data_IF_922747869275
#
_entry.id   IF_922747869275
#
_cell.length_a   1.000
_cell.length_b   1.000
_cell.length_c   1.000
_cell.angle_alpha   90.00
_cell.angle_beta   90.00
_cell.angle_gamma   90.00
#
_symmetry.space_group_name_H-M   'P 1'
#
loop_
_entity.id
_entity.type
_entity.pdbx_description
1 polymer ?
#
# COMPACT_ATOMS: atom_id res chain seq x y z
N UNK A 1 34.34 -25.63 29.69
CA UNK A 1 33.76 -25.83 28.32
C UNK A 1 33.80 -27.49 28.66
N UNK A 2 32.20 -27.72 29.01
CA UNK A 2 32.14 -29.03 28.91
C UNK A 2 31.74 -29.77 27.31
N UNK A 3 32.21 -30.63 27.03
CA UNK A 3 32.15 -31.17 25.53
C UNK A 3 31.37 -32.49 26.02
N UNK A 4 30.38 -32.89 25.49
CA UNK A 4 30.27 -34.33 25.78
C UNK A 4 29.85 -34.87 23.77
N UNK A 5 30.20 -36.11 23.70
CA UNK A 5 29.97 -37.14 22.58
C UNK A 5 28.53 -37.34 22.36
N UNK A 6 27.59 -37.21 21.74
CA UNK A 6 26.28 -37.69 21.32
C UNK A 6 25.95 -38.64 20.18
N UNK A 7 24.95 -39.44 19.84
CA UNK A 7 24.36 -39.80 18.67
C UNK A 7 24.18 -38.86 17.51
N UNK A 8 24.36 -38.51 16.55
CA UNK A 8 24.46 -37.43 15.91
C UNK A 8 22.78 -37.42 15.42
N UNK A 9 22.51 -36.05 15.00
CA UNK A 9 21.64 -35.19 15.08
C UNK A 9 21.00 -36.32 13.62
N UNK A 10 19.12 -36.41 13.73
CA UNK A 10 18.63 -37.57 12.30
C UNK A 10 18.27 -36.10 11.29
N UNK A 11 18.27 -34.95 11.57
CA UNK A 11 18.00 -33.66 10.54
C UNK A 11 19.82 -32.65 10.72
N UNK A 12 19.53 -32.39 9.51
CA UNK A 12 20.05 -30.75 9.39
C UNK A 12 19.29 -29.64 9.03
N UNK A 13 19.11 -28.64 9.12
CA UNK A 13 18.80 -27.02 8.40
C UNK A 13 19.57 -26.27 7.85
N UNK A 14 19.39 -25.68 6.35
CA UNK A 14 19.98 -24.71 6.11
C UNK A 14 19.44 -23.53 5.46
N UNK A 15 19.51 -22.39 5.86
CA UNK A 15 18.40 -20.99 5.48
C UNK A 15 18.81 -20.92 3.93
N UNK A 16 17.98 -20.92 2.58
CA UNK A 16 18.18 -20.70 1.41
C UNK A 16 18.55 -18.84 1.65
N UNK A 17 19.65 -18.87 1.65
CA UNK A 17 19.97 -16.64 1.38
C UNK A 17 19.16 -15.91 0.34
N UNK A 18 18.37 -15.05 1.03
CA UNK A 18 17.38 -14.37 0.24
C UNK A 18 18.29 -13.67 -1.04
N UNK A 19 18.06 -13.86 -2.21
CA UNK A 19 18.66 -13.08 -3.23
C UNK A 19 18.37 -11.23 -3.47
N UNK A 20 17.31 -11.42 -3.08
CA UNK A 20 17.16 -9.59 -2.63
C UNK A 20 16.83 -9.00 -0.88
N UNK A 21 16.66 -7.90 -0.77
CA UNK A 21 17.09 -7.39 0.30
C UNK A 21 15.46 -7.38 1.08
N UNK A 22 15.00 -7.61 2.57
CA UNK A 22 13.79 -7.24 2.98
C UNK A 22 14.03 -5.70 3.33
N UNK A 23 13.20 -5.08 2.35
CA UNK A 23 13.09 -3.75 2.88
C UNK A 23 12.31 -3.13 3.59
N UNK A 24 12.45 -2.44 4.38
CA UNK A 24 11.55 -1.24 5.65
C UNK A 24 10.33 -1.25 5.44
N UNK A 25 9.01 -1.43 5.84
CA UNK A 25 7.63 -1.23 5.89
C UNK A 25 7.41 -2.71 4.85
N UNK A 26 8.23 -3.74 5.05
CA UNK A 26 8.28 -4.57 3.86
C UNK A 26 8.04 -6.11 4.53
N UNK A 27 7.83 -7.11 3.60
CA UNK A 27 8.09 -8.81 3.90
C UNK A 27 8.41 -9.18 3.32
N UNK A 28 8.88 -10.49 3.23
CA UNK A 28 9.29 -11.90 2.70
C UNK A 28 9.45 -12.96 3.62
N UNK A 29 9.11 -14.42 2.77
CA UNK A 29 9.64 -15.30 2.82
C UNK A 29 11.18 -16.45 3.14
N UNK A 30 11.17 -16.27 4.44
CA UNK A 30 12.57 -16.86 4.32
C UNK A 30 12.64 -18.09 4.29
N UNK A 31 13.19 -18.81 3.25
CA UNK A 31 12.67 -20.48 3.19
C UNK A 31 13.84 -21.07 3.75
N UNK A 32 13.71 -22.49 4.24
CA UNK A 32 14.34 -22.90 5.59
C UNK A 32 13.98 -24.56 4.91
N UNK A 33 15.59 -25.29 4.44
CA UNK A 33 15.44 -26.14 3.90
C UNK A 33 16.04 -27.51 5.03
N UNK A 34 15.45 -28.70 5.50
CA UNK A 34 15.90 -29.46 6.22
C UNK A 34 16.27 -30.95 5.15
N UNK A 35 17.84 -31.10 5.66
CA UNK A 35 17.82 -32.76 5.35
C UNK A 35 17.69 -33.98 6.26
N UNK A 36 17.11 -34.46 6.01
CA UNK A 36 16.97 -35.86 7.44
C UNK A 36 17.50 -36.96 6.63
N UNK A 37 17.64 -37.64 7.90
CA UNK A 37 17.87 -39.21 8.12
C UNK A 37 17.47 -40.07 7.56
N UNK A 38 17.87 -40.65 6.95
CA UNK A 38 16.95 -42.50 6.20
C UNK A 38 15.83 -42.86 7.76
N UNK A 39 14.45 -43.22 7.43
CA UNK A 39 13.77 -43.47 8.50
C UNK A 39 13.29 -42.50 9.50
N UNK A 40 13.67 -41.14 9.44
CA UNK A 40 13.25 -39.72 10.10
C UNK A 40 12.61 -38.28 9.18
N UNK A 41 11.11 -38.72 9.91
CA UNK A 41 9.46 -38.21 9.13
C UNK A 41 8.84 -37.04 10.21
N UNK A 42 9.58 -36.90 11.17
CA UNK A 42 8.97 -36.09 12.49
C UNK A 42 9.21 -34.72 12.49
N UNK A 43 7.80 -34.19 12.08
CA UNK A 43 7.96 -32.53 12.20
C UNK A 43 9.09 -31.50 12.62
N UNK A 44 9.56 -30.23 12.13
CA UNK A 44 10.94 -29.79 12.94
C UNK A 44 10.01 -28.44 13.02
N UNK A 45 9.88 -28.02 14.10
CA UNK A 45 9.92 -26.76 14.69
C UNK A 45 10.33 -25.98 14.53
N UNK A 46 10.66 -24.91 13.64
CA UNK A 46 11.71 -24.05 12.72
C UNK A 46 11.42 -22.19 13.71
N UNK A 47 12.51 -21.70 14.02
CA UNK A 47 12.78 -19.79 14.04
C UNK A 47 13.54 -19.59 14.15
N UNK A 48 13.46 -18.31 13.96
CA UNK A 48 14.51 -17.39 14.22
C UNK A 48 15.77 -17.44 15.32
N UNK A 49 16.64 -17.85 15.30
CA UNK A 49 17.53 -17.59 16.79
C UNK A 49 17.45 -16.36 17.11
N UNK A 50 17.01 -15.21 16.68
CA UNK A 50 17.09 -14.28 16.85
C UNK A 50 16.14 -13.03 15.88
N UNK A 51 15.71 -11.92 16.19
CA UNK A 51 15.23 -11.02 15.43
C UNK A 51 16.43 -9.78 14.90
N UNK A 52 16.72 -9.36 13.70
CA UNK A 52 17.02 -7.73 13.92
C UNK A 52 16.80 -7.14 14.32
N UNK A 53 17.09 -5.59 14.88
CA UNK A 53 16.27 -4.86 15.23
C UNK A 53 15.06 -3.98 14.25
N UNK A 54 13.97 -4.17 14.34
CA UNK A 54 12.96 -3.59 13.83
C UNK A 54 12.78 -4.73 12.20
N UNK A 55 12.90 -5.91 12.43
CA UNK A 55 12.54 -7.17 11.96
C UNK A 55 11.79 -7.94 12.70
N UNK A 56 10.86 -8.35 12.31
CA UNK A 56 9.70 -9.86 12.80
C UNK A 56 9.50 -11.01 12.21
N UNK A 57 9.62 -12.11 13.18
CA UNK A 57 9.18 -13.08 12.63
C UNK A 57 8.16 -14.05 12.86
N UNK A 58 7.52 -15.15 12.40
CA UNK A 58 5.80 -15.62 13.12
C UNK A 58 7.13 -16.65 14.10
N UNK A 59 6.59 -17.26 14.80
CA UNK A 59 7.15 -18.22 16.06
C UNK A 59 6.51 -19.64 15.74
N UNK A 60 5.83 -19.69 15.13
CA UNK A 60 4.94 -20.84 15.10
C UNK A 60 4.91 -22.19 13.68
N UNK A 61 6.55 -21.68 13.16
CA UNK A 61 6.46 -22.34 11.58
C UNK A 61 6.98 -23.94 12.08
N UNK A 62 6.44 -25.09 11.02
CA UNK A 62 7.16 -26.44 11.30
C UNK A 62 7.60 -26.72 9.53
N UNK A 63 8.28 -27.78 9.55
CA UNK A 63 8.42 -28.32 8.35
C UNK A 63 8.17 -29.59 8.94
N UNK A 64 6.98 -29.54 7.92
CA UNK A 64 5.64 -31.16 8.57
C UNK A 64 6.32 -32.06 8.17
N UNK A 65 5.50 -32.90 9.12
CA UNK A 65 6.45 -34.20 8.60
C UNK A 65 6.12 -34.60 7.21
N UNK A 66 7.02 -35.05 6.79
CA UNK A 66 7.39 -35.93 5.60
C UNK A 66 8.02 -34.89 4.67
N UNK A 67 7.75 -33.75 5.16
CA UNK A 67 8.31 -32.32 4.06
C UNK A 67 9.68 -31.77 4.69
N UNK A 68 10.77 -31.19 3.76
CA UNK A 68 11.88 -30.60 3.77
C UNK A 68 12.46 -28.97 3.78
N UNK A 69 10.79 -28.33 3.67
CA UNK A 69 10.74 -27.38 3.47
C UNK A 69 9.90 -26.42 4.24
N UNK A 70 10.20 -25.13 4.83
CA UNK A 70 8.99 -24.35 5.35
C UNK A 70 9.52 -22.62 4.86
N UNK A 71 8.74 -21.98 4.70
CA UNK A 71 9.13 -20.41 4.62
C UNK A 71 8.63 -20.06 5.81
N UNK A 72 9.46 -18.98 6.73
CA UNK A 72 9.21 -18.60 7.83
C UNK A 72 8.89 -16.98 7.10
N UNK A 73 7.67 -15.91 7.73
CA UNK A 73 7.02 -15.13 7.51
C UNK A 73 8.52 -14.16 7.79
N UNK A 74 8.69 -13.11 7.59
CA UNK A 74 9.60 -12.01 8.02
C UNK A 74 8.85 -10.45 7.26
N UNK A 75 8.68 -9.77 8.79
CA UNK A 75 8.37 -8.17 7.96
C UNK A 75 9.61 -7.11 8.84
N UNK A 76 9.60 -6.46 8.23
CA UNK A 76 10.22 -5.37 8.77
C UNK A 76 10.05 -4.09 8.98
N UNK A 77 9.43 -3.15 10.09
CA UNK A 77 9.35 -2.05 9.70
C UNK A 77 9.69 -0.94 9.57
N UNK A 78 9.48 0.17 9.72
CA UNK A 78 10.12 1.71 9.13
C UNK A 78 11.24 1.86 10.06
N UNK A 79 11.46 1.30 11.09
CA UNK A 79 12.76 1.52 11.88
C UNK A 79 13.79 0.67 11.63
N UNK A 80 13.71 -0.68 10.85
CA UNK A 80 14.65 -1.64 10.89
C UNK A 80 15.94 -1.30 10.08
N UNK A 81 17.12 -1.69 10.54
CA UNK A 81 18.42 -1.19 11.03
C UNK A 81 18.75 -1.91 9.56
N UNK A 82 19.43 -0.93 8.57
CA UNK A 82 19.90 -0.84 7.47
C UNK A 82 21.26 -1.42 7.09
N UNK A 83 21.63 -2.62 7.35
CA UNK A 83 22.73 -3.14 7.02
C UNK A 83 22.67 -4.71 6.48
N UNK A 84 23.59 -5.19 6.82
CA UNK A 84 23.69 -7.07 6.10
C UNK A 84 23.63 -7.52 7.63
N UNK A 85 23.01 -8.49 8.06
CA UNK A 85 22.74 -9.09 9.40
C UNK A 85 22.86 -10.77 9.12
N UNK A 86 23.91 -11.39 10.28
CA UNK A 86 24.25 -12.32 10.18
C UNK A 86 23.01 -13.53 10.91
N UNK A 87 21.65 -13.48 10.46
CA UNK A 87 20.65 -14.39 11.23
C UNK A 87 21.22 -15.88 11.15
N UNK A 88 20.66 -17.01 12.09
CA UNK A 88 20.59 -18.21 11.89
C UNK A 88 18.73 -18.58 12.39
N UNK A 89 18.38 -19.98 12.18
CA UNK A 89 17.67 -20.41 12.48
C UNK A 89 17.78 -21.60 13.41
N UNK A 90 17.05 -21.92 14.55
CA UNK A 90 17.11 -22.98 15.33
C UNK A 90 15.59 -23.93 14.93
N UNK A 91 16.32 -25.43 14.50
CA UNK A 91 15.03 -25.97 14.10
C UNK A 91 14.78 -27.30 15.72
N UNK A 92 13.69 -27.49 16.24
CA UNK A 92 13.63 -28.44 17.63
C UNK A 92 12.47 -29.61 16.73
N UNK A 93 12.91 -30.92 16.85
CA UNK A 93 11.95 -32.10 16.76
C UNK A 93 12.62 -33.15 18.05
N UNK A 94 11.83 -34.38 18.16
CA UNK A 94 11.75 -35.34 18.90
C UNK A 94 12.24 -35.90 18.07
N UNK A 95 12.92 -37.08 19.03
CA UNK A 95 13.41 -38.52 18.69
C UNK A 95 13.32 -39.32 19.94
N UNK A 96 12.30 -40.55 19.69
CA UNK A 96 11.61 -40.82 21.05
C UNK A 96 11.01 -39.65 21.52
N UNK A 97 11.50 -39.87 22.87
CA UNK A 97 10.96 -38.82 23.99
C UNK A 97 11.81 -38.03 24.35
N UNK A 98 13.17 -37.57 23.43
CA UNK A 98 14.30 -36.83 23.39
C UNK A 98 14.14 -35.68 22.31
N UNK A 99 14.14 -34.49 22.94
CA UNK A 99 13.94 -33.52 22.35
C UNK A 99 15.19 -33.12 21.64
N UNK A 100 15.49 -33.26 20.20
CA UNK A 100 16.88 -32.71 19.30
C UNK A 100 16.56 -31.03 19.47
N UNK A 101 17.72 -30.41 19.23
CA UNK A 101 17.80 -29.14 18.58
C UNK A 101 18.83 -28.93 17.65
N UNK A 102 18.61 -28.17 16.89
CA UNK A 102 19.77 -27.98 15.42
C UNK A 102 19.93 -26.48 15.14
N UNK A 103 21.12 -25.96 14.80
CA UNK A 103 20.79 -24.66 14.00
C UNK A 103 21.63 -24.70 12.64
N UNK A 104 20.56 -23.31 12.08
CA UNK A 104 21.65 -23.36 10.75
C UNK A 104 23.04 -23.07 11.14
N UNK A 105 23.83 -22.85 9.77
CA UNK A 105 25.18 -21.90 9.67
C UNK A 105 24.45 -20.66 9.59
N UNK A 106 25.59 -19.71 9.75
CA UNK A 106 24.81 -18.10 9.73
C UNK A 106 24.28 -17.89 7.64
N UNK A 107 23.49 -16.89 8.10
CA UNK A 107 23.38 -16.59 6.40
C UNK A 107 22.96 -15.08 6.73
N UNK A 108 23.17 -14.91 5.41
CA UNK A 108 23.19 -13.23 5.45
C UNK A 108 21.66 -12.70 5.12
N UNK A 109 21.27 -11.69 5.05
CA UNK A 109 20.11 -10.96 5.22
C UNK A 109 20.14 -9.70 5.12
N UNK A 110 19.74 -8.82 3.87
CA UNK A 110 20.06 -7.61 3.83
C UNK A 110 18.55 -6.82 4.14
N UNK A 111 19.21 -6.16 5.06
CA UNK A 111 17.65 -4.77 5.18
C UNK A 111 18.25 -3.51 4.68
N UNK A 112 16.99 -3.27 3.60
CA UNK A 112 17.10 -1.91 2.91
C UNK A 112 16.41 -0.87 3.04
N UNK A 113 16.42 0.26 2.45
CA UNK A 113 15.26 1.39 2.08
C UNK A 113 14.29 0.67 0.73
N UNK A 114 13.30 1.08 0.85
CA UNK A 114 11.64 1.30 0.38
C UNK A 114 12.54 1.67 -1.30
N UNK A 115 12.24 0.98 -2.18
CA UNK A 115 12.65 1.43 -3.52
C UNK A 115 11.76 2.50 -4.20
N UNK A 116 10.63 2.17 -3.47
CA UNK A 116 9.91 3.42 -4.05
C UNK A 116 8.75 3.94 -2.43
N UNK A 117 8.57 5.46 -2.63
CA UNK A 117 7.40 6.05 -1.46
C UNK A 117 6.60 6.32 -2.09
N UNK A 118 5.49 6.08 -1.73
CA UNK A 118 3.81 6.69 -2.02
C UNK A 118 3.51 8.08 -1.08
N UNK A 119 2.83 8.62 -2.13
CA UNK A 119 2.02 9.31 -1.50
C UNK A 119 0.45 10.01 -1.94
N UNK A 120 -0.74 9.40 -1.18
CA UNK A 120 -2.11 9.20 -1.16
C UNK A 120 -2.28 10.49 -1.34
N UNK A 121 -3.19 10.87 -2.52
CA UNK A 121 -3.76 11.87 -2.42
C UNK A 121 -5.38 11.89 -1.73
N UNK A 122 -5.79 12.96 -1.02
CA UNK A 122 -7.15 12.44 -0.33
C UNK A 122 -8.48 12.48 -1.45
N UNK A 123 -8.96 11.29 -1.32
CA UNK A 123 -10.35 10.74 -2.24
C UNK A 123 -11.43 10.94 -1.49
N UNK A 124 -12.61 11.52 -1.86
CA UNK A 124 -14.33 11.52 -1.57
C UNK A 124 -14.68 10.92 -2.72
N UNK A 125 -15.78 10.30 -2.44
CA UNK A 125 -16.88 9.80 -3.28
C UNK A 125 -18.71 9.38 -2.13
N UNK A 126 -19.50 9.98 -2.83
CA UNK A 126 -20.63 9.20 -2.45
C UNK A 126 -21.12 7.66 -2.38
N UNK A 127 -21.97 7.21 -1.31
CA UNK A 127 -22.11 5.54 -1.41
C UNK A 127 -22.54 5.68 -2.94
N UNK A 128 -22.24 4.44 -3.21
CA UNK A 128 -22.37 4.15 -5.26
C UNK A 128 -21.61 4.56 -5.96
N UNK A 129 -21.14 5.63 -5.72
CA UNK A 129 -20.40 5.91 -6.95
C UNK A 129 -19.33 5.46 -6.74
N UNK A 130 -18.03 5.59 -8.26
CA UNK A 130 -17.11 5.41 -8.57
C UNK A 130 -15.91 6.87 -8.53
N UNK A 131 -15.04 6.33 -7.72
CA UNK A 131 -13.69 7.73 -7.61
C UNK A 131 -12.33 6.67 -8.13
N UNK A 132 -11.24 8.33 -8.24
CA UNK A 132 -10.19 7.90 -8.56
C UNK A 132 -9.22 7.65 -7.26
N UNK A 133 -8.60 7.06 -6.28
CA UNK A 133 -7.42 6.66 -5.94
C UNK A 133 -6.16 7.08 -6.33
N UNK A 134 -5.94 8.20 -6.40
CA UNK A 134 -4.50 9.01 -6.99
C UNK A 134 -3.71 9.01 -5.73
N UNK A 135 -2.14 8.10 -6.24
CA UNK A 135 -1.24 8.44 -5.30
C UNK A 135 0.11 8.36 -6.40
N UNK A 136 0.84 9.62 -4.96
CA UNK A 136 1.99 9.47 -6.02
C UNK A 136 2.98 9.10 -5.84
N UNK A 137 4.36 8.35 -7.04
CA UNK A 137 5.60 7.83 -6.76
C UNK A 137 6.55 8.40 -6.42
N UNK A 138 7.45 8.67 -5.70
CA UNK A 138 8.66 8.62 -5.35
C UNK A 138 9.48 7.52 -5.48
N UNK A 139 10.21 7.37 -6.67
CA UNK A 139 11.28 6.60 -7.15
C UNK A 139 12.51 6.86 -6.23
N UNK A 140 13.00 5.99 -5.65
CA UNK A 140 14.16 6.22 -4.21
C UNK A 140 15.12 5.33 -5.23
N UNK A 141 15.17 3.79 -5.71
CA UNK A 141 16.13 3.26 -6.10
C UNK A 141 15.33 2.59 -7.13
N UNK A 142 16.45 2.51 -8.29
CA UNK A 142 16.08 2.03 -9.58
C UNK A 142 16.02 0.51 -9.44
N UNK A 143 14.59 0.28 -10.30
CA UNK A 143 14.87 -1.01 -10.49
C UNK A 143 14.00 -1.60 -11.71
N UNK A 144 14.24 -2.92 -12.28
CA UNK A 144 13.55 -3.41 -13.63
C UNK A 144 12.87 -3.79 -13.79
N UNK A 145 12.01 -3.71 -15.09
CA UNK A 145 10.79 -3.91 -15.14
C UNK A 145 9.54 -3.56 -14.75
N UNK A 146 8.04 -3.99 -14.55
CA UNK A 146 6.91 -3.56 -13.95
C UNK A 146 7.00 -4.19 -12.13
N UNK A 147 6.75 -3.06 -11.60
CA UNK A 147 5.68 -3.96 -10.12
C UNK A 147 4.44 -4.19 -10.42
N UNK A 148 4.02 -4.78 -9.20
CA UNK A 148 2.25 -5.52 -9.33
C UNK A 148 2.03 -3.84 -8.00
N UNK A 149 1.13 -3.42 -8.46
CA UNK A 149 0.42 -2.80 -6.67
C UNK A 149 -0.50 -3.21 -6.75
N UNK A 150 -0.78 -3.31 -5.56
CA UNK A 150 -2.29 -3.62 -4.66
C UNK A 150 -3.25 -2.57 -4.15
N UNK A 151 -3.97 -1.76 -3.84
CA UNK A 151 -4.74 -0.91 -3.05
C UNK A 151 -5.61 -2.07 -1.91
N UNK A 152 -4.53 -1.95 -0.70
CA UNK A 152 -5.48 -3.15 0.73
C UNK A 152 -6.07 -1.42 1.38
N UNK A 153 -6.74 -2.38 2.45
CA UNK A 153 -7.13 -1.64 3.61
C UNK A 153 -8.82 -0.81 2.87
N UNK A 154 -9.25 -0.93 1.90
CA UNK A 154 -10.30 -0.48 1.70
C UNK A 154 -11.68 -1.00 2.72
N UNK A 155 -12.66 0.03 2.46
CA UNK A 155 -14.04 -0.37 3.37
C UNK A 155 -14.54 -1.68 3.10
N UNK A 156 -15.50 -2.43 3.87
CA UNK A 156 -16.51 -3.46 3.20
C UNK A 156 -17.16 -2.59 2.32
N UNK A 157 -17.61 -3.76 0.78
CA UNK A 157 -18.13 -3.15 -0.04
C UNK A 157 -17.24 -2.11 -1.32
N UNK A 158 -16.20 -2.30 -1.15
CA UNK A 158 -15.19 -1.10 -1.93
C UNK A 158 -14.51 -2.21 -3.15
N UNK A 159 -14.65 -1.96 -3.74
CA UNK A 159 -13.35 -2.51 -4.70
C UNK A 159 -12.87 -2.43 -5.53
N UNK A 160 -11.55 -2.58 -5.96
CA UNK A 160 -10.28 -1.68 -7.00
C UNK A 160 -9.70 -3.00 -7.16
N UNK A 161 -8.83 -2.80 -8.66
CA UNK A 161 -8.10 -4.21 -9.31
C UNK A 161 -6.36 -3.44 -8.85
N UNK A 162 -5.69 -4.60 -9.51
CA UNK A 162 -4.45 -4.28 -8.99
C UNK A 162 -3.57 -3.59 -10.43
N UNK A 163 -2.87 -2.31 -10.28
CA UNK A 163 -1.88 -2.04 -10.76
C UNK A 163 -1.28 -1.95 -11.32
N UNK A 164 0.00 -1.27 -12.01
CA UNK A 164 1.36 -1.54 -12.51
C UNK A 164 1.70 -0.47 -12.36
N UNK A 165 3.19 -0.67 -12.17
CA UNK A 165 3.83 0.31 -11.51
C UNK A 165 5.61 0.28 -12.46
N UNK A 166 5.19 1.30 -13.65
CA UNK A 166 6.61 0.95 -14.45
C UNK A 166 7.61 1.89 -13.90
N UNK A 167 9.06 1.83 -14.01
CA UNK A 167 10.03 2.05 -13.50
C UNK A 167 9.87 3.93 -13.72
N UNK A 168 9.41 4.51 -14.67
CA UNK A 168 9.72 5.58 -14.59
C UNK A 168 8.07 6.90 -14.42
N UNK A 169 7.36 6.23 -13.72
CA UNK A 169 5.91 6.05 -13.01
C UNK A 169 6.28 7.35 -12.08
N UNK A 170 5.54 7.91 -12.22
CA UNK A 170 5.71 9.47 -11.12
C UNK A 170 3.89 9.18 -10.24
N UNK A 171 3.25 8.34 -11.09
CA UNK A 171 1.51 8.16 -10.75
C UNK A 171 1.36 7.32 -10.67
N UNK A 172 0.30 6.71 -9.62
CA UNK A 172 -0.56 5.43 -9.87
C UNK A 172 -2.18 6.33 -9.51
N UNK A 173 -2.99 5.35 -10.36
CA UNK A 173 -4.31 5.31 -10.85
C UNK A 173 -5.20 4.18 -10.02
N UNK A 174 -5.73 4.07 -9.07
CA UNK A 174 -6.97 2.97 -8.42
C UNK A 174 -8.16 3.40 -8.90
N UNK A 175 -9.24 2.94 -10.02
CA UNK A 175 -10.21 3.11 -9.92
C UNK A 175 -11.35 2.40 -8.65
N UNK A 176 -11.91 2.79 -7.95
CA UNK A 176 -12.50 2.25 -6.68
C UNK A 176 -14.40 2.46 -7.12
N UNK A 177 -14.76 1.50 -6.95
CA UNK A 177 -15.93 1.07 -6.74
C UNK A 177 -16.54 1.31 -5.28
N UNK A 178 -17.68 2.13 -4.88
CA UNK A 178 -18.91 1.97 -3.65
C UNK A 178 -20.00 1.37 -4.31
N UNK A 179 -20.49 0.69 -3.08
CA UNK A 179 -21.87 0.44 -3.08
C UNK A 179 -22.95 1.47 -1.81
N UNK A 180 -24.27 1.28 -1.90
CA UNK A 180 -25.07 1.95 -1.24
C UNK A 180 -24.85 1.42 0.51
N UNK A 181 -23.88 0.02 0.32
CA UNK A 181 -24.06 -0.19 1.74
C UNK A 181 -22.38 0.18 2.30
N UNK A 182 -21.90 0.51 1.59
CA UNK A 182 -20.36 0.73 1.58
C UNK A 182 -20.41 2.03 2.87
N UNK A 183 -19.28 1.47 3.86
CA UNK A 183 -19.34 2.29 5.22
C UNK A 183 -19.44 3.67 5.06
N UNK A 184 -20.35 4.46 5.10
CA UNK A 184 -20.50 5.90 5.33
C UNK A 184 -19.21 6.16 6.32
N UNK A 185 -18.17 7.24 6.47
CA UNK A 185 -17.17 8.22 7.02
C UNK A 185 -15.76 8.16 6.12
N UNK A 186 -15.42 8.41 7.71
CA UNK A 186 -13.32 8.54 7.09
C UNK A 186 -12.86 7.25 7.26
N UNK A 187 -12.02 6.64 6.57
CA UNK A 187 -11.68 5.49 6.03
C UNK A 187 -10.05 5.51 6.03
N UNK A 188 -9.42 5.92 7.05
CA UNK A 188 -7.57 5.57 7.29
C UNK A 188 -6.56 4.50 7.42
N UNK A 189 -7.09 3.35 6.66
CA UNK A 189 -6.98 2.43 6.25
C UNK A 189 -6.07 1.83 5.03
N UNK A 190 -5.84 2.48 3.87
CA UNK A 190 -5.48 2.59 2.29
C UNK A 190 -4.02 2.67 3.07
N UNK A 191 -3.84 0.69 1.93
CA UNK A 191 -1.83 1.12 2.10
C UNK A 191 -2.11 0.38 0.41
N UNK A 192 -0.80 0.51 0.32
CA UNK A 192 -0.54 -0.31 -0.85
C UNK A 192 0.48 -1.43 -1.19
N UNK A 193 0.14 -2.64 -1.51
CA UNK A 193 1.27 -3.67 -1.31
C UNK A 193 2.24 -3.08 -2.84
N UNK A 194 3.31 -3.01 -2.58
CA UNK A 194 3.75 -3.14 -4.49
C UNK A 194 5.00 -3.89 -4.23
N UNK A 195 4.77 -4.85 -5.29
CA UNK A 195 5.70 -6.18 -5.96
C UNK A 195 6.52 -6.07 -6.66
N UNK A 196 7.91 -5.73 -6.22
CA UNK A 196 8.82 -5.48 -7.64
C UNK A 196 9.60 -7.17 -7.48
N UNK A 197 10.14 -7.33 -8.36
CA UNK A 197 11.20 -9.04 -8.84
C UNK A 197 11.91 -8.70 -9.21
N UNK A 198 13.18 -8.89 -8.30
CA UNK A 198 14.35 -9.19 -8.58
C UNK A 198 15.27 -10.53 -8.34
N UNK A 199 16.26 -10.28 -9.26
CA UNK A 199 16.91 -11.70 -9.34
C UNK A 199 16.04 -13.34 -8.94
N UNK A 200 14.54 -12.59 -9.51
CA UNK A 200 13.70 -14.27 -9.80
C UNK A 200 12.80 -13.94 -8.36
N UNK A 201 12.83 -13.16 -7.46
CA UNK A 201 12.38 -13.00 -5.56
C UNK A 201 11.89 -11.72 -5.62
N UNK A 202 10.35 -11.92 -4.85
CA UNK A 202 10.04 -10.88 -4.50
C UNK A 202 9.97 -9.48 -3.60
N UNK A 203 10.57 -8.64 -3.72
CA UNK A 203 10.51 -7.62 -2.83
C UNK A 203 8.86 -6.72 -2.29
N UNK A 204 8.81 -7.23 -1.63
CA UNK A 204 7.40 -7.16 -1.18
C UNK A 204 7.57 -5.38 -0.36
N UNK A 205 6.76 -4.25 -0.68
CA UNK A 205 6.79 -3.17 -0.12
C UNK A 205 5.13 -2.91 0.48
N UNK A 206 4.95 -2.54 1.79
CA UNK A 206 4.10 -2.13 2.30
C UNK A 206 3.55 -0.57 2.73
N UNK A 207 2.89 0.16 1.97
CA UNK A 207 3.38 1.36 1.97
C UNK A 207 1.60 2.14 2.13
N UNK A 208 1.98 2.65 3.29
CA UNK A 208 0.19 3.20 3.95
C UNK A 208 -0.13 4.60 4.21
N UNK A 209 -0.72 5.20 4.99
CA UNK A 209 -1.45 6.53 4.86
C UNK A 209 -1.93 7.31 4.13
N UNK A 210 -2.85 6.01 3.22
CA UNK A 210 -4.24 7.08 2.59
C UNK A 210 -5.40 6.84 3.19
N UNK A 211 -6.28 7.63 2.75
CA UNK A 211 -7.79 7.66 3.46
C UNK A 211 -8.93 7.99 2.09
N UNK A 212 -9.39 6.76 2.57
CA UNK A 212 -11.10 7.23 1.47
C UNK A 212 -11.92 7.47 2.30
N UNK A 213 -12.57 8.60 1.88
CA UNK A 213 -13.89 9.33 2.41
C UNK A 213 -15.28 9.22 1.51
N UNK A 214 -15.97 8.35 2.51
CA UNK A 214 -17.29 7.89 2.15
C UNK A 214 -18.87 8.91 2.38
N UNK A 215 -18.63 8.96 1.80
CA UNK A 215 -20.59 10.40 2.35
C UNK A 215 -21.48 9.46 1.78
N UNK A 216 -22.79 9.64 2.71
CA UNK A 216 -23.93 9.68 2.48
C UNK A 216 -24.49 10.31 1.46
N UNK A 217 -25.10 9.76 0.47
CA UNK A 217 -25.90 10.40 -0.77
C UNK A 217 -26.57 11.61 -0.38
N UNK A 218 -26.37 13.24 -0.53
CA UNK A 218 -27.33 13.84 -0.28
C UNK A 218 -28.74 13.88 -0.32
N UNK A 219 -29.77 14.21 0.10
CA UNK A 219 -31.03 13.65 -0.07
C UNK A 219 -31.49 14.90 -1.25
N UNK A 220 -32.17 13.85 -2.50
CA UNK A 220 -32.44 15.00 -3.53
C UNK A 220 -33.08 16.54 -2.87
N UNK A 221 -32.55 17.35 -3.20
CA UNK A 221 -33.21 18.66 -3.25
C UNK A 221 -34.89 18.96 -3.21
N UNK A 222 -35.40 19.18 -1.80
CA UNK A 222 -37.50 19.14 -2.21
C UNK A 222 -37.47 20.10 -3.55
N UNK A 223 -38.03 19.28 -4.19
CA UNK A 223 -39.07 19.79 -5.64
C UNK A 223 -39.25 21.05 -5.21
N UNK A 224 -38.85 22.31 -6.02
CA UNK A 224 -39.59 23.65 -5.48
C UNK A 224 -40.91 23.33 -6.01
N UNK A 225 -42.04 23.90 -5.10
CA UNK A 225 -43.41 23.59 -5.56
C UNK A 225 -43.66 24.27 -7.03
N UNK A 226 -43.79 22.85 -7.54
CA UNK A 226 -44.80 23.49 -8.99
C UNK A 226 -45.41 24.87 -8.99
N UNK A 227 -44.88 25.94 -9.70
CA UNK A 227 -45.69 26.86 -9.68
C UNK A 227 -47.15 27.23 -10.49
N UNK A 228 -48.09 27.17 -9.30
CA UNK A 228 -49.25 26.93 -9.99
C UNK A 228 -49.58 27.27 -11.35
N UNK A 229 -50.81 26.69 -11.44
CA UNK A 229 -50.73 26.93 -13.17
C UNK A 229 -51.79 28.39 -12.97
N UNK A 230 -50.94 29.05 -13.67
CA UNK A 230 -51.69 30.66 -13.97
C UNK A 230 -52.00 30.26 -15.76
N UNK A 231 -52.89 29.96 -16.30
CA UNK A 231 -53.69 29.70 -18.00
C UNK A 231 -53.07 31.44 -18.28
N UNK A 232 -52.06 31.16 -19.46
CA UNK A 232 -52.96 31.50 -20.49
C UNK A 232 -51.95 31.38 -21.40
N UNK A 233 -51.91 30.99 -23.14
CA UNK A 233 -50.44 30.84 -24.08
C UNK A 233 -50.22 32.30 -24.40
N UNK A 234 -48.82 32.81 -24.26
CA UNK A 234 -48.45 33.45 -25.59
C UNK A 234 -47.35 32.68 -26.26
N UNK A 235 -47.04 33.25 -27.59
CA UNK A 235 -46.47 32.43 -28.35
C UNK A 235 -45.24 32.06 -28.46
N UNK A 236 -44.80 31.27 -28.67
CA UNK A 236 -43.25 30.58 -29.29
C UNK A 236 -41.71 31.83 -29.12
N UNK A 237 -41.06 32.19 -28.19
CA UNK A 237 -39.80 32.91 -28.82
C UNK A 237 -38.98 31.66 -28.61
N UNK A 238 -37.85 32.01 -29.53
CA UNK A 238 -36.52 30.88 -30.30
C UNK A 238 -35.85 30.81 -29.04
N UNK A 239 -35.08 29.58 -29.55
CA UNK A 239 -34.40 29.05 -28.35
C UNK A 239 -33.01 29.83 -28.60
N UNK A 240 -32.46 30.03 -27.43
CA UNK A 240 -31.42 30.59 -27.03
C UNK A 240 -30.24 29.09 -26.99
N UNK A 241 -29.19 29.41 -28.10
CA UNK A 241 -28.14 28.60 -28.07
C UNK A 241 -27.23 28.03 -26.72
N UNK A 242 -27.17 26.95 -26.37
CA UNK A 242 -26.61 26.50 -25.03
C UNK A 242 -25.44 27.11 -24.56
N UNK A 243 -25.47 27.88 -23.78
CA UNK A 243 -24.03 28.79 -23.06
C UNK A 243 -23.05 27.50 -22.93
N UNK A 244 -22.06 27.59 -23.80
CA UNK A 244 -20.19 27.17 -23.36
C UNK A 244 -19.98 27.65 -21.93
N UNK A 245 -19.78 27.03 -20.97
CA UNK A 245 -18.94 27.33 -19.82
C UNK A 245 -17.73 28.40 -20.44
N UNK A 246 -18.00 29.73 -19.87
CA UNK A 246 -16.72 30.22 -20.17
C UNK A 246 -15.74 29.96 -19.63
N UNK A 247 -14.54 29.89 -19.98
CA UNK A 247 -13.31 29.77 -19.09
C UNK A 247 -12.83 31.08 -18.81
N UNK A 248 -12.27 30.49 -16.97
CA UNK A 248 -12.09 31.55 -16.15
C UNK A 248 -11.10 33.09 -16.72
N UNK A 249 -10.71 32.75 -17.97
CA UNK A 249 -9.63 34.07 -18.78
C UNK A 249 -11.04 34.88 -19.55
N UNK A 250 -12.36 34.36 -19.76
CA UNK A 250 -13.34 34.78 -20.81
C UNK A 250 -13.94 35.62 -19.53
N UNK A 251 -14.89 35.05 -18.68
CA UNK A 251 -14.79 35.62 -17.35
C UNK A 251 -13.71 37.02 -17.30
N UNK A 252 -12.94 36.88 -16.72
CA UNK A 252 -12.26 38.20 -16.36
C UNK A 252 -12.08 39.13 -17.65
N UNK A 253 -12.39 38.95 -18.63
CA UNK A 253 -12.50 39.90 -19.94
C UNK A 253 -13.39 40.41 -20.19
N UNK A 254 -15.06 40.11 -19.77
CA UNK A 254 -15.86 40.05 -19.38
C UNK A 254 -16.59 41.55 -18.01
N UNK A 255 -15.25 40.76 -16.62
CA UNK A 255 -15.36 41.77 -15.83
C UNK A 255 -15.00 43.33 -16.00
N UNK A 256 -13.79 42.87 -17.08
CA UNK A 256 -13.06 43.83 -17.08
C UNK A 256 -13.84 45.23 -18.47
N UNK A 257 -14.49 44.68 -19.07
CA UNK A 257 -15.66 45.22 -20.30
C UNK A 257 -16.92 46.09 -19.76
N UNK A 258 -17.18 45.56 -18.38
CA UNK A 258 -18.51 45.41 -17.90
C UNK A 258 -17.37 46.70 -16.75
N UNK A 259 -16.31 46.71 -16.06
CA UNK A 259 -15.97 48.23 -15.53
C UNK A 259 -15.86 49.14 -16.07
N UNK A 260 -15.31 49.43 -17.17
CA UNK A 260 -15.26 50.07 -18.24
C UNK A 260 -16.31 50.65 -18.67
N UNK A 261 -17.18 49.94 -18.72
CA UNK A 261 -18.81 50.43 -19.49
C UNK A 261 -19.64 50.65 -17.63
N UNK A 262 -19.21 51.08 -16.89
CA UNK A 262 -20.18 51.00 -15.95
C UNK A 262 -19.24 52.27 -15.07
N UNK A 263 -18.40 52.63 -15.27
CA UNK A 263 -17.55 54.52 -14.77
C UNK A 263 -16.61 53.98 -13.52
N UNK A 264 -16.88 52.73 -12.87
CA UNK A 264 -16.57 52.13 -11.79
C UNK A 264 -14.45 52.16 -11.77
N UNK A 265 -14.06 53.43 -11.17
CA UNK A 265 -12.91 53.43 -10.97
C UNK A 265 -12.05 51.85 -10.27
N UNK A 266 -10.72 50.70 -10.65
CA UNK A 266 -11.02 49.77 -10.01
C UNK A 266 -10.32 50.52 -8.19
N UNK A 267 -10.18 50.12 -7.40
CA UNK A 267 -9.70 50.62 -6.02
C UNK A 267 -8.19 49.76 -5.96
N UNK A 268 -7.30 50.69 -6.10
CA UNK A 268 -6.12 50.66 -6.25
C UNK A 268 -5.18 50.30 -4.64
N UNK A 269 -4.70 48.78 -4.85
CA UNK A 269 -3.96 48.10 -3.56
C UNK A 269 -3.46 49.36 -2.75
N UNK A 270 -4.27 49.11 -1.39
CA UNK A 270 -3.08 49.75 -0.53
C UNK A 270 -2.15 48.71 0.07
N UNK A 271 -1.22 48.85 -0.41
CA UNK A 271 0.29 48.48 0.52
C UNK A 271 0.47 49.38 1.64
N UNK A 272 0.39 49.29 2.68
CA UNK A 272 0.69 50.24 3.86
C UNK A 272 1.81 49.31 5.08
N UNK A 273 2.63 49.05 4.73
CA UNK A 273 3.78 48.79 5.65
C UNK A 273 4.98 49.26 5.60
N UNK A 274 5.23 50.39 6.21
CA UNK A 274 6.34 51.52 6.34
C UNK A 274 7.12 50.52 7.15
N UNK A 275 8.37 51.01 7.12
CA UNK A 275 9.61 51.69 8.09
C UNK A 275 10.44 50.67 9.07
N UNK A 276 11.23 50.95 9.26
CA UNK A 276 13.08 50.15 9.77
C UNK A 276 13.87 50.13 8.88
#
# INVERSE_FOLDING_TARGET
MAMAITAEAPFTIDVVEPKVPLVRNGSMGLKVVAKRKEGFTAPIAIRMLYNPPGVGSSGDIKIEENQNEAIIPLTANGGAEIRQWKIAVIGRSNVGDEGIMASTQLANLEVAEPYVKFAFNATACEQGQETDVVVKVENNKPFEGEAVVELLGTPFEVTTEPTKLGKDATELVFHVKTTAKSPAGRHKTLLCRATVIANGEPIVHNLGGGELRIDTPLPPKPTAPAPMPTAVAAAPQPQKPPEKRLTRLEQLRLEREKALKSGQKPEAASGAGGGG
#
